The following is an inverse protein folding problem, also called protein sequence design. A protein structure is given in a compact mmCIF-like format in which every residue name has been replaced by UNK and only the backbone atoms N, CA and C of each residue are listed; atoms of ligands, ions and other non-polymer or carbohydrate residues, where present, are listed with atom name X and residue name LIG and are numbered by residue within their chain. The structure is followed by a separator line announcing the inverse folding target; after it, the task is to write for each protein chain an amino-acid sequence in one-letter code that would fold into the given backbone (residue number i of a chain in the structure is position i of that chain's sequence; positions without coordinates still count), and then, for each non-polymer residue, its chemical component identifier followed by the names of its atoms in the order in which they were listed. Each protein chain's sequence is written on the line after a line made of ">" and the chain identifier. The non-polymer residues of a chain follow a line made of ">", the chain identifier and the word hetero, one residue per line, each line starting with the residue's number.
data_IF_757616131119
#
_entry.id   IF_757616131119
#
_cell.length_a   1.000
_cell.length_b   1.000
_cell.length_c   1.000
_cell.angle_alpha   90.00
_cell.angle_beta   90.00
_cell.angle_gamma   90.00
#
_symmetry.space_group_name_H-M   'P 1'
#
loop_
_entity.id
_entity.type
_entity.pdbx_description
1 polymer ?
#
# COMPACT_ATOMS: atom_id res chain seq x y z
N UNK A 1 -30.34 0.34 26.26
CA UNK A 1 -30.82 1.75 26.94
C UNK A 1 -30.27 3.26 26.23
N UNK A 2 -31.10 3.65 26.01
CA UNK A 2 -30.38 5.53 25.05
C UNK A 2 -29.49 5.97 26.87
N UNK A 3 -28.45 6.42 26.30
CA UNK A 3 -28.36 7.11 27.52
C UNK A 3 -28.95 8.11 27.90
N UNK A 4 -29.12 9.01 29.36
CA UNK A 4 -29.76 10.35 29.85
C UNK A 4 -29.40 11.07 28.91
N UNK A 5 -30.13 12.25 28.96
CA UNK A 5 -29.36 13.58 28.72
C UNK A 5 -28.35 14.04 29.24
N UNK A 6 -28.52 13.84 30.71
CA UNK A 6 -27.34 14.21 31.17
C UNK A 6 -26.21 13.41 30.89
N UNK A 7 -26.21 11.87 31.03
CA UNK A 7 -24.81 11.15 30.67
C UNK A 7 -24.01 11.77 29.38
N UNK A 8 -25.42 12.08 28.58
CA UNK A 8 -24.75 12.33 27.04
C UNK A 8 -23.81 13.44 26.79
N UNK A 9 -24.43 14.79 27.55
CA UNK A 9 -23.49 15.86 28.15
C UNK A 9 -22.62 15.82 28.97
N UNK A 10 -22.28 14.89 29.49
CA UNK A 10 -21.20 14.69 30.37
C UNK A 10 -20.31 13.95 29.74
N UNK A 11 -20.51 13.11 28.64
CA UNK A 11 -19.47 12.28 27.88
C UNK A 11 -19.08 13.31 26.98
N UNK A 12 -19.51 14.31 26.53
CA UNK A 12 -19.38 15.01 25.43
C UNK A 12 -18.02 16.30 26.37
N UNK A 13 -18.46 16.59 27.33
CA UNK A 13 -17.50 17.11 28.39
C UNK A 13 -16.18 16.53 28.32
N UNK A 14 -16.57 15.06 28.89
CA UNK A 14 -15.26 14.55 28.99
C UNK A 14 -14.25 14.02 27.45
N UNK A 15 -15.10 14.14 26.44
CA UNK A 15 -14.84 14.31 25.32
C UNK A 15 -13.53 15.56 24.63
N UNK A 16 -13.81 16.50 25.47
CA UNK A 16 -13.59 17.87 25.17
C UNK A 16 -12.21 18.23 26.35
N UNK A 17 -12.26 17.45 27.19
CA UNK A 17 -11.24 17.25 28.52
C UNK A 17 -9.90 16.61 27.90
N UNK A 18 -10.36 15.11 27.41
CA UNK A 18 -9.99 14.59 26.39
C UNK A 18 -8.75 15.03 24.97
N UNK A 19 -9.65 15.82 24.67
CA UNK A 19 -8.66 16.67 23.26
C UNK A 19 -8.12 17.66 24.02
N UNK A 20 -8.34 18.17 25.28
CA UNK A 20 -7.40 19.46 25.55
C UNK A 20 -6.24 18.79 26.61
N UNK A 21 -6.20 17.60 27.02
CA UNK A 21 -5.03 16.76 27.21
C UNK A 21 -4.58 16.49 26.41
N UNK A 22 -5.09 15.77 25.00
CA UNK A 22 -4.10 15.23 23.99
C UNK A 22 -3.70 16.06 23.06
N UNK A 23 -3.97 17.79 23.20
CA UNK A 23 -3.45 18.70 22.86
C UNK A 23 -1.78 19.16 23.56
N UNK A 24 -1.69 19.19 25.02
CA UNK A 24 -1.11 19.21 25.69
C UNK A 24 -0.05 17.46 26.09
N UNK A 25 -0.24 17.26 24.88
CA UNK A 25 0.48 15.97 25.28
C UNK A 25 0.77 15.12 26.34
N UNK A 26 -0.48 15.07 27.07
CA UNK A 26 -0.96 14.52 28.33
C UNK A 26 -1.66 13.14 27.82
N UNK A 27 -1.28 11.96 27.17
CA UNK A 27 -1.84 10.54 26.68
C UNK A 27 -2.45 10.00 27.77
N UNK A 28 -2.33 9.47 28.57
CA UNK A 28 -3.02 9.02 29.86
C UNK A 28 -3.95 9.49 30.50
N UNK A 29 -4.18 11.07 30.76
CA UNK A 29 -4.93 11.89 30.93
C UNK A 29 -6.04 11.75 30.26
N UNK A 30 -5.67 12.11 28.90
CA UNK A 30 -6.70 12.15 27.61
C UNK A 30 -7.26 10.72 27.86
N UNK A 31 -6.84 9.74 27.90
CA UNK A 31 -7.14 8.20 27.34
C UNK A 31 -8.33 8.23 28.56
N UNK A 32 -7.95 8.38 30.21
CA UNK A 32 -9.03 7.94 30.85
C UNK A 32 -10.30 8.68 30.74
N UNK A 33 -9.73 10.10 30.12
CA UNK A 33 -10.97 10.83 29.95
C UNK A 33 -12.06 10.80 29.13
N UNK A 34 -11.06 9.70 28.15
CA UNK A 34 -12.27 9.22 26.84
C UNK A 34 -12.73 7.57 27.48
N UNK A 35 -12.14 7.07 28.09
CA UNK A 35 -12.48 5.63 28.78
C UNK A 35 -13.68 6.04 29.32
N UNK A 36 -13.77 7.10 30.02
CA UNK A 36 -14.76 7.81 31.26
C UNK A 36 -16.64 7.90 29.70
N UNK A 37 -15.59 9.12 29.06
CA UNK A 37 -17.01 9.01 28.18
C UNK A 37 -17.77 7.71 27.32
N UNK A 38 -16.54 6.66 27.25
CA UNK A 38 -17.05 5.95 26.37
C UNK A 38 -18.14 4.49 27.62
N UNK A 39 -17.50 5.09 28.95
CA UNK A 39 -18.44 4.28 29.75
C UNK A 39 -19.94 4.82 29.64
N UNK A 40 -20.11 5.97 29.78
CA UNK A 40 -21.26 6.91 30.22
C UNK A 40 -22.15 6.79 28.26
N UNK A 41 -21.16 6.73 27.46
CA UNK A 41 -21.84 6.85 26.67
C UNK A 41 -21.15 5.55 24.81
N UNK A 42 -21.26 4.67 24.97
CA UNK A 42 -20.61 3.77 24.03
C UNK A 42 -20.59 3.57 22.73
N UNK A 43 -21.34 4.08 22.23
CA UNK A 43 -22.06 3.76 21.07
C UNK A 43 -21.75 5.12 20.07
N UNK A 44 -20.73 5.89 20.81
CA UNK A 44 -20.70 7.09 19.91
C UNK A 44 -19.09 6.62 19.57
N UNK A 45 -18.79 6.89 18.14
CA UNK A 45 -17.65 6.15 17.65
C UNK A 45 -16.23 7.29 17.65
N UNK A 46 -16.84 8.42 17.31
CA UNK A 46 -15.57 9.35 18.03
C UNK A 46 -14.76 9.25 19.43
N UNK A 47 -15.51 8.77 20.31
CA UNK A 47 -14.60 8.42 21.51
C UNK A 47 -13.59 7.47 21.10
N UNK A 48 -14.35 6.25 21.05
CA UNK A 48 -13.11 5.29 20.49
C UNK A 48 -11.99 5.44 19.44
N UNK A 49 -12.48 6.63 18.21
CA UNK A 49 -11.40 7.13 17.37
C UNK A 49 -10.17 7.43 18.14
N UNK A 50 -11.04 8.29 18.63
CA UNK A 50 -9.98 9.58 19.73
C UNK A 50 -8.91 9.29 20.62
N UNK A 51 -9.72 7.85 21.55
CA UNK A 51 -8.85 7.17 22.42
C UNK A 51 -7.73 6.16 21.84
N UNK A 52 -8.20 5.57 20.40
CA UNK A 52 -7.45 4.85 19.41
C UNK A 52 -6.05 6.10 19.01
N UNK A 53 -6.22 7.33 19.20
CA UNK A 53 -5.46 8.03 18.82
C UNK A 53 -3.73 8.55 19.55
N UNK A 54 -4.57 8.56 20.77
CA UNK A 54 -3.83 8.34 22.05
C UNK A 54 -2.85 6.89 22.27
N UNK A 55 -3.48 6.05 22.10
CA UNK A 55 -2.74 4.21 21.82
C UNK A 55 -1.53 4.65 20.92
N UNK A 56 -2.06 4.95 19.73
CA UNK A 56 -1.25 4.96 18.36
C UNK A 56 0.05 6.18 18.81
N UNK A 57 0.06 7.01 19.29
CA UNK A 57 1.35 7.89 20.10
C UNK A 57 1.87 7.63 20.46
N UNK A 58 1.33 6.73 21.77
CA UNK A 58 1.78 5.26 22.71
C UNK A 58 2.24 3.94 21.91
N UNK A 59 2.51 4.40 20.80
CA UNK A 59 2.65 2.79 20.00
C UNK A 59 1.95 1.12 20.58
N UNK A 60 1.29 1.69 21.07
CA UNK A 60 -0.22 0.61 21.45
C UNK A 60 -0.93 -0.35 20.42
N UNK A 61 -0.59 -0.75 19.31
CA UNK A 61 -1.23 -1.02 18.05
C UNK A 61 -2.29 -1.92 18.42
N UNK A 62 -1.87 -2.98 19.27
CA UNK A 62 -2.68 -3.80 19.89
C UNK A 62 -4.31 -3.06 20.15
N UNK A 63 -4.37 -1.80 21.24
CA UNK A 63 -5.62 -1.52 21.26
C UNK A 63 -5.90 -0.57 20.69
N UNK A 64 -5.12 -0.06 19.61
CA UNK A 64 -5.80 0.61 18.60
C UNK A 64 -6.44 -0.14 17.43
N UNK A 65 -6.28 -1.45 17.00
CA UNK A 65 -6.87 -2.19 16.73
C UNK A 65 -8.33 -2.62 17.47
N UNK A 66 -8.36 -2.45 18.36
CA UNK A 66 -9.84 -3.13 19.30
C UNK A 66 -10.45 -1.91 19.28
N UNK A 67 -10.04 -0.36 19.51
CA UNK A 67 -11.23 0.33 19.32
C UNK A 67 -11.34 1.24 18.33
N UNK A 68 -10.44 0.78 16.84
CA UNK A 68 -10.98 1.52 15.33
C UNK A 68 -11.66 -0.02 15.19
N UNK A 69 -11.63 -1.05 15.07
CA UNK A 69 -12.87 -2.20 15.01
C UNK A 69 -14.03 -1.61 15.79
N UNK A 70 -14.07 -1.27 17.18
CA UNK A 70 -15.17 -0.69 17.37
C UNK A 70 -16.01 0.21 17.50
N UNK A 71 -15.19 1.41 16.53
CA UNK A 71 -15.36 2.52 15.99
C UNK A 71 -16.10 2.51 14.60
N UNK A 72 -15.51 1.19 13.65
CA UNK A 72 -16.16 0.61 12.66
C UNK A 72 -17.81 -0.29 12.73
N UNK A 73 -17.47 -0.74 13.76
CA UNK A 73 -19.21 -1.56 14.26
C UNK A 73 -19.85 -0.43 14.28
N UNK A 74 -19.68 1.06 14.60
CA UNK A 74 -20.17 1.95 14.99
C UNK A 74 -21.10 3.06 14.32
N UNK A 75 -19.76 2.66 13.34
CA UNK A 75 -19.56 4.24 11.82
C UNK A 75 -18.65 3.41 10.89
N UNK A 76 -19.02 2.86 10.29
CA UNK A 76 -18.61 1.87 8.82
C UNK A 76 -17.73 2.64 7.51
N UNK A 77 -18.36 4.79 7.85
CA UNK A 77 -18.03 5.40 6.96
C UNK A 77 -16.93 6.33 7.56
N UNK A 78 -16.13 5.73 8.99
CA UNK A 78 -14.77 6.08 9.40
C UNK A 78 -13.90 6.39 8.52
N UNK A 79 -13.72 7.02 7.91
CA UNK A 79 -12.13 7.18 7.32
C UNK A 79 -10.91 6.98 8.46
N UNK A 80 -11.45 7.60 9.75
CA UNK A 80 -10.10 8.05 10.36
C UNK A 80 -9.87 6.37 10.69
N UNK A 81 -10.80 5.91 10.95
CA UNK A 81 -11.27 4.43 12.11
C UNK A 81 -10.61 3.11 11.07
N UNK A 82 -10.89 3.37 9.83
CA UNK A 82 -10.43 2.69 9.31
C UNK A 82 -8.92 2.86 8.52
N UNK A 83 -7.99 3.83 8.17
CA UNK A 83 -6.78 4.48 8.70
C UNK A 83 -6.42 3.84 9.72
N UNK A 84 -6.54 4.34 10.59
CA UNK A 84 -5.59 3.85 12.11
C UNK A 84 -5.70 2.44 11.99
N UNK A 85 -6.74 1.63 11.65
CA UNK A 85 -6.77 0.66 11.83
C UNK A 85 -5.74 -0.28 10.82
N UNK A 86 -6.31 0.19 9.77
CA UNK A 86 -4.68 -0.06 8.85
C UNK A 86 -3.50 -0.21 9.16
N UNK A 87 -2.86 1.15 9.72
CA UNK A 87 -1.76 0.98 10.37
C UNK A 87 -1.44 -0.01 11.48
N UNK A 88 -2.58 -0.01 12.08
CA UNK A 88 -2.15 -0.94 13.23
C UNK A 88 -2.00 -2.50 12.59
N UNK A 89 -2.57 -2.71 11.59
CA UNK A 89 -2.39 -4.52 11.26
C UNK A 89 -1.15 -4.29 10.56
N UNK A 90 -0.43 -2.82 10.09
CA UNK A 90 1.11 -3.09 9.35
C UNK A 90 1.81 -3.37 10.34
N UNK A 91 2.02 -2.80 11.57
CA UNK A 91 2.50 -2.89 12.77
C UNK A 91 2.58 -4.06 13.25
N UNK A 92 1.65 -5.15 13.00
CA UNK A 92 0.88 -6.54 13.42
C UNK A 92 1.71 -7.51 12.52
N UNK A 93 2.76 -6.90 11.30
CA UNK A 93 2.66 -7.73 9.97
C UNK A 93 1.72 -8.34 9.28
N UNK A 94 0.04 -7.81 9.59
CA UNK A 94 -0.86 -8.32 9.22
C UNK A 94 -1.14 -7.38 7.91
N UNK A 95 -0.32 -7.81 6.75
CA UNK A 95 -0.11 -6.95 5.35
C UNK A 95 -1.69 -6.56 4.64
N UNK A 96 -1.85 -8.09 4.49
CA UNK A 96 -3.17 -7.66 3.10
C UNK A 96 -4.51 -7.73 4.00
N UNK A 97 -4.59 -7.55 5.19
CA UNK A 97 -5.60 -7.18 5.89
C UNK A 97 -5.17 -5.18 6.17
N UNK A 98 -4.33 -5.26 6.46
CA UNK A 98 -3.77 -3.71 6.90
C UNK A 98 -4.21 -2.80 5.03
N UNK A 99 -3.86 -3.22 3.97
CA UNK A 99 -3.45 -2.37 2.74
C UNK A 99 -5.19 -2.52 2.37
N UNK A 100 -6.28 -3.50 2.40
CA UNK A 100 -7.57 -3.45 2.64
C UNK A 100 -8.23 -2.09 2.96
N UNK A 101 -8.02 -2.27 4.70
CA UNK A 101 -8.21 -1.47 5.73
C UNK A 101 -8.06 0.30 5.29
N UNK A 102 -6.55 0.47 4.66
CA UNK A 102 -6.17 1.64 3.83
C UNK A 102 -7.06 1.81 2.87
N UNK A 103 -7.51 0.83 1.64
CA UNK A 103 -8.35 1.20 0.55
C UNK A 103 -9.48 1.97 0.74
N UNK A 104 -9.68 1.05 1.93
CA UNK A 104 -11.49 1.57 1.99
C UNK A 104 -11.61 3.12 2.65
N UNK A 105 -10.45 3.41 4.03
CA UNK A 105 -10.05 4.55 3.64
C UNK A 105 -9.99 5.63 3.03
N UNK A 106 -8.95 4.98 2.18
CA UNK A 106 -8.94 6.16 0.81
C UNK A 106 -10.10 6.49 0.06
N UNK A 107 -11.09 5.31 -0.40
CA UNK A 107 -12.24 5.62 -1.13
C UNK A 107 -13.28 6.49 -0.41
N UNK A 108 -13.30 6.20 0.88
CA UNK A 108 -14.49 6.83 1.88
C UNK A 108 -13.89 8.09 1.81
N UNK A 109 -12.51 8.52 1.97
CA UNK A 109 -12.00 9.81 2.16
C UNK A 109 -11.87 10.41 1.28
N UNK A 110 -11.89 9.67 -0.34
CA UNK A 110 -11.99 10.32 -1.42
C UNK A 110 -13.62 10.99 -2.11
N UNK A 111 -14.70 10.30 -1.30
CA UNK A 111 -16.00 10.80 -1.33
C UNK A 111 -16.28 11.34 -0.48
N UNK A 112 -15.51 11.83 0.95
CA UNK A 112 -16.04 12.89 1.66
C UNK A 112 -15.74 14.35 0.99
N UNK A 113 -14.38 14.24 0.82
CA UNK A 113 -12.98 15.68 0.71
C UNK A 113 -12.12 15.17 -0.41
N UNK A 114 -11.93 14.57 -1.34
CA UNK A 114 -11.30 14.64 -2.66
C UNK A 114 -9.75 15.10 -2.16
N UNK A 115 -9.79 16.75 -1.90
CA UNK A 115 -8.28 17.69 -1.84
C UNK A 115 -7.85 17.37 -0.25
N UNK A 116 -8.62 16.65 0.94
CA UNK A 116 -8.08 16.58 1.98
C UNK A 116 -6.80 16.29 2.13
N UNK A 117 -5.88 16.83 2.85
CA UNK A 117 -4.73 16.48 3.13
C UNK A 117 -4.73 15.07 3.75
N UNK A 118 -5.54 14.43 4.82
CA UNK A 118 -5.96 12.58 5.06
C UNK A 118 -5.81 12.11 3.98
N UNK A 119 -6.17 12.41 2.91
CA UNK A 119 -6.66 11.67 1.23
C UNK A 119 -4.55 11.21 0.76
N UNK A 120 -4.35 12.26 0.61
CA UNK A 120 -2.94 12.23 0.44
C UNK A 120 -1.96 11.79 1.60
N UNK A 121 -1.95 11.71 2.69
CA UNK A 121 -1.26 10.74 3.75
C UNK A 121 -2.09 9.38 3.94
N UNK A 122 -3.12 8.75 3.68
CA UNK A 122 -3.69 7.38 3.30
C UNK A 122 -3.20 6.97 1.98
N UNK A 123 -3.21 7.84 1.51
CA UNK A 123 -2.68 6.94 -0.29
C UNK A 123 -1.23 6.69 0.26
N UNK A 124 -0.22 7.66 0.49
CA UNK A 124 1.23 7.64 1.35
C UNK A 124 1.29 6.36 2.17
N UNK A 125 1.09 5.91 3.29
CA UNK A 125 0.69 5.02 3.68
C UNK A 125 -0.06 3.45 2.64
N UNK A 126 -0.56 3.90 2.27
CA UNK A 126 -0.98 2.73 1.31
C UNK A 126 0.08 1.96 0.33
N UNK A 127 0.44 3.18 -0.48
CA UNK A 127 2.04 2.61 -1.48
C UNK A 127 2.57 2.03 -0.14
N UNK A 128 3.30 2.31 0.46
CA UNK A 128 4.12 1.64 1.61
C UNK A 128 3.72 0.21 1.90
N UNK A 129 2.36 0.29 2.22
CA UNK A 129 1.42 -0.98 2.83
C UNK A 129 1.76 -1.93 1.75
N UNK A 130 1.47 -1.48 0.20
CA UNK A 130 1.40 -2.40 -0.91
C UNK A 130 2.95 -2.77 -1.39
N UNK A 131 3.89 -2.16 -0.95
CA UNK A 131 5.06 -2.51 -1.30
C UNK A 131 5.78 -3.53 -0.04
N UNK A 132 5.13 -3.18 1.58
CA UNK A 132 5.96 -4.39 2.30
C UNK A 132 4.91 -5.62 2.13
N UNK A 133 3.53 -5.74 1.67
CA UNK A 133 2.89 -7.06 1.35
C UNK A 133 3.70 -7.63 0.22
N UNK A 134 3.81 -7.20 -0.44
CA UNK A 134 5.13 -7.50 -1.87
C UNK A 134 6.54 -8.06 -1.58
N UNK A 135 6.71 -7.14 -0.39
CA UNK A 135 8.42 -7.82 -0.45
C UNK A 135 8.17 -8.93 0.93
N UNK A 136 7.05 -9.23 1.55
CA UNK A 136 7.07 -10.27 2.78
C UNK A 136 6.76 -11.76 1.91
N UNK A 137 5.33 -11.46 0.57
CA UNK A 137 5.62 -12.27 0.04
C UNK A 137 6.05 -12.98 -1.29
N UNK A 138 7.16 -11.93 -1.31
CA UNK A 138 7.98 -12.04 -2.73
C UNK A 138 9.60 -12.90 -1.66
N UNK A 139 9.94 -12.52 -0.32
CA UNK A 139 11.00 -12.93 -0.31
C UNK A 139 10.17 -14.33 0.34
N UNK A 140 9.03 -14.95 0.65
CA UNK A 140 8.75 -15.92 0.79
C UNK A 140 8.76 -17.24 -0.45
N UNK A 141 8.19 -16.17 -1.42
CA UNK A 141 8.22 -16.85 -2.73
C UNK A 141 9.85 -17.24 -3.37
N UNK A 142 10.83 -16.43 -3.27
CA UNK A 142 11.81 -16.61 -3.11
C UNK A 142 12.87 -17.47 -2.63
N UNK A 143 12.37 -17.47 -1.83
CA UNK A 143 12.70 -18.61 -0.67
C UNK A 143 12.70 -20.24 -0.86
N UNK A 144 10.99 -20.39 -1.70
CA UNK A 144 10.53 -21.30 -2.21
C UNK A 144 10.70 -21.93 -3.11
N UNK A 145 11.16 -21.00 -4.25
CA UNK A 145 11.56 -20.95 -5.36
C UNK A 145 13.20 -21.46 -5.50
N UNK A 146 13.54 -20.93 -4.89
CA UNK A 146 15.42 -21.33 -4.62
C UNK A 146 15.67 -22.69 -3.84
N UNK A 147 14.85 -23.32 -3.14
CA UNK A 147 14.61 -24.62 -2.02
C UNK A 147 14.64 -25.74 -2.80
N UNK A 148 13.46 -25.31 -4.14
CA UNK A 148 12.71 -26.52 -5.02
C UNK A 148 13.69 -26.09 -6.01
N UNK A 149 14.51 -25.35 -6.61
CA UNK A 149 15.32 -25.32 -7.77
C UNK A 149 16.83 -26.34 -7.15
N UNK A 150 17.42 -25.63 -5.69
CA UNK A 150 18.01 -27.04 -5.03
C UNK A 150 18.11 -28.57 -5.38
N UNK A 151 16.71 -28.72 -4.59
CA UNK A 151 15.95 -29.78 -4.96
C UNK A 151 16.05 -30.53 -6.21
N UNK A 152 15.96 -29.70 -7.16
CA UNK A 152 16.01 -30.19 -8.96
C UNK A 152 17.05 -30.74 -9.69
N UNK A 153 18.42 -29.70 -9.08
CA UNK A 153 19.78 -29.98 -8.91
C UNK A 153 19.88 -30.97 -8.56
N UNK A 154 20.10 -31.68 -7.25
CA UNK A 154 20.00 -32.55 -6.88
C UNK A 154 19.78 -33.95 -7.24
N UNK A 155 18.71 -33.33 -7.68
CA UNK A 155 17.91 -34.78 -8.50
C UNK A 155 18.87 -34.67 -9.69
N UNK A 156 19.07 -34.29 -10.39
CA UNK A 156 19.41 -34.28 -11.88
C UNK A 156 20.85 -34.47 -11.75
N UNK A 157 21.62 -34.44 -10.65
CA UNK A 157 22.72 -35.06 -10.52
C UNK A 157 22.94 -36.17 -9.98
N UNK A 158 22.10 -37.01 -8.96
CA UNK A 158 21.62 -38.44 -8.86
C UNK A 158 21.35 -38.82 -9.96
N UNK A 159 20.34 -38.78 -10.89
CA UNK A 159 20.22 -39.19 -12.35
C UNK A 159 21.48 -39.46 -12.76
N UNK A 160 22.21 -38.56 -13.06
CA UNK A 160 23.39 -38.71 -13.77
C UNK A 160 24.40 -39.44 -13.50
N UNK A 161 24.48 -39.53 -12.12
CA UNK A 161 25.23 -40.28 -11.40
C UNK A 161 24.99 -42.03 -11.09
N UNK A 162 23.28 -42.04 -11.45
CA UNK A 162 23.12 -43.86 -11.66
C UNK A 162 22.68 -44.17 -13.11
N UNK A 163 23.12 -42.73 -14.37
CA UNK A 163 23.03 -43.16 -15.47
C UNK A 163 24.42 -43.48 -16.04
N UNK A 164 25.93 -43.43 -15.61
CA UNK A 164 26.99 -43.63 -15.36
C UNK A 164 27.48 -45.06 -14.64
N UNK A 165 27.13 -46.04 -15.68
CA UNK A 165 27.91 -46.58 -16.88
C UNK A 165 27.11 -47.86 -17.65
N UNK A 166 27.10 -47.67 -19.38
CA UNK A 166 27.80 -48.44 -19.94
C UNK A 166 27.92 -48.45 -21.31
N UNK A 167 27.06 -47.04 -22.31
CA UNK A 167 27.28 -47.12 -23.42
C UNK A 167 28.52 -46.65 -23.84
N UNK A 168 29.64 -47.63 -23.61
CA UNK A 168 30.34 -48.07 -24.82
C UNK A 168 29.80 -48.22 -26.35
N UNK A 169 29.17 -47.25 -27.45
CA UNK A 169 28.59 -47.29 -28.43
C UNK A 169 27.01 -47.19 -28.62
N UNK A 170 26.40 -45.91 -28.55
CA UNK A 170 25.65 -45.23 -29.68
C UNK A 170 25.45 -44.23 -28.91
N UNK A 171 25.64 -42.83 -29.87
CA UNK A 171 25.32 -41.39 -29.67
C UNK A 171 23.84 -40.94 -30.43
N UNK A 172 23.16 -41.75 -30.11
CA UNK A 172 21.56 -40.83 -30.17
C UNK A 172 21.67 -39.36 -30.00
N UNK A 173 21.53 -39.08 -31.25
CA UNK A 173 21.26 -37.18 -31.40
C UNK A 173 19.73 -37.04 -30.88
N UNK A 174 19.35 -37.56 -30.46
CA UNK A 174 18.00 -36.97 -29.35
C UNK A 174 18.20 -37.09 -27.37
N UNK A 175 19.50 -37.70 -27.64
CA UNK A 175 19.51 -37.30 -25.55
C UNK A 175 20.27 -36.08 -25.65
N UNK A 176 19.23 -34.98 -24.98
CA UNK A 176 20.01 -33.48 -24.29
C UNK A 176 20.89 -33.91 -23.41
N UNK A 177 22.22 -33.03 -23.58
CA UNK A 177 23.08 -33.02 -23.03
C UNK A 177 22.73 -32.87 -21.51
N UNK A 178 23.98 -33.28 -20.44
CA UNK A 178 23.86 -32.85 -18.90
C UNK A 178 23.61 -31.57 -18.67
N UNK A 179 24.76 -31.11 -19.29
CA UNK A 179 24.64 -29.63 -19.56
C UNK A 179 23.69 -28.89 -19.67
N UNK A 180 22.76 -28.94 -21.20
CA UNK A 180 21.74 -28.77 -21.50
C UNK A 180 20.79 -28.78 -20.74
N UNK A 181 20.50 -29.81 -19.64
CA UNK A 181 19.89 -30.08 -18.47
C UNK A 181 19.71 -29.18 -17.50
N UNK A 182 21.41 -28.56 -17.03
CA UNK A 182 20.78 -27.33 -16.27
C UNK A 182 20.69 -26.24 -16.64
N UNK A 183 21.27 -25.75 -18.23
CA UNK A 183 20.78 -24.76 -18.67
C UNK A 183 19.12 -24.32 -19.40
N UNK A 184 18.29 -25.38 -19.13
CA UNK A 184 16.78 -25.15 -19.13
C UNK A 184 16.66 -25.54 -17.75
N UNK A 185 16.97 -25.88 -16.81
CA UNK A 185 16.56 -26.07 -15.30
C UNK A 185 16.54 -24.57 -15.34
N UNK A 186 17.94 -23.59 -15.24
CA UNK A 186 17.87 -22.28 -14.94
C UNK A 186 17.15 -21.55 -15.50
N UNK A 187 16.83 -21.53 -16.50
CA UNK A 187 15.92 -20.15 -17.31
C UNK A 187 15.12 -20.88 -16.92
N UNK A 188 14.17 -22.00 -16.46
CA UNK A 188 12.89 -21.79 -15.90
C UNK A 188 13.08 -21.33 -14.73
N UNK A 189 13.69 -21.69 -13.87
CA UNK A 189 13.75 -20.58 -12.30
C UNK A 189 14.02 -19.13 -12.36
N UNK A 190 15.33 -19.01 -13.76
CA UNK A 190 15.34 -16.98 -13.84
C UNK A 190 13.68 -16.80 -14.18
N UNK A 191 12.99 -17.55 -15.12
CA UNK A 191 12.05 -16.75 -15.60
C UNK A 191 10.55 -16.69 -14.76
N UNK A 192 10.89 -17.75 -13.65
CA UNK A 192 9.97 -17.39 -12.67
C UNK A 192 10.33 -16.81 -11.34
N UNK A 193 11.76 -15.84 -11.24
CA UNK A 193 12.04 -14.82 -10.65
C UNK A 193 11.89 -13.84 -11.20
N UNK A 194 11.42 -13.42 -12.32
CA UNK A 194 11.45 -12.10 -13.13
C UNK A 194 10.72 -11.23 -12.36
N UNK A 195 9.57 -11.59 -12.00
CA UNK A 195 8.20 -10.66 -11.40
C UNK A 195 8.61 -10.20 -9.76
N UNK A 196 9.51 -10.82 -9.40
CA UNK A 196 10.10 -10.91 -7.80
C UNK A 196 11.57 -9.81 -7.83
N UNK A 197 11.55 -9.75 -9.12
CA UNK A 197 13.59 -9.43 -9.02
C UNK A 197 12.63 -7.36 -9.79
N UNK A 198 13.50 -6.77 -8.39
CA UNK A 198 12.98 -5.45 -8.37
C UNK A 198 13.89 -4.56 -10.00
N UNK A 199 13.42 -4.06 -10.94
CA UNK A 199 14.08 -3.70 -12.21
C UNK A 199 13.60 -1.98 -12.18
N UNK A 200 13.63 -1.28 -13.62
CA UNK A 200 13.30 -0.35 -13.48
C UNK A 200 12.01 0.06 -14.00
N UNK A 201 11.22 1.17 -13.46
CA UNK A 201 9.79 1.19 -14.05
C UNK A 201 9.93 1.87 -15.60
N UNK A 202 8.57 1.32 -16.62
CA UNK A 202 9.06 1.98 -18.26
C UNK A 202 8.33 3.74 -17.86
N UNK A 203 9.47 3.89 -18.37
CA UNK A 203 9.25 5.34 -18.94
C UNK A 203 8.15 6.27 -19.21
N UNK A 204 7.31 5.01 -19.72
CA UNK A 204 5.78 5.46 -20.15
C UNK A 204 4.62 5.82 -19.21
N UNK A 205 5.12 4.99 -18.01
CA UNK A 205 4.20 5.00 -16.71
C UNK A 205 4.93 5.76 -15.71
N UNK A 206 5.89 6.86 -15.83
CA UNK A 206 6.47 7.76 -15.12
C UNK A 206 6.07 9.17 -16.06
N UNK A 207 5.60 10.30 -14.84
CA UNK A 207 5.66 11.46 -15.01
C UNK A 207 6.75 12.12 -15.68
N UNK A 208 6.70 13.05 -16.28
CA UNK A 208 7.48 13.88 -17.24
C UNK A 208 8.32 14.68 -16.02
N UNK A 209 7.76 15.03 -15.14
CA UNK A 209 8.26 16.00 -13.78
C UNK A 209 8.99 15.35 -12.61
N UNK A 210 8.07 14.46 -11.94
CA UNK A 210 8.48 13.59 -10.34
C UNK A 210 9.43 12.71 -11.25
N UNK A 211 9.40 12.09 -12.45
CA UNK A 211 9.99 11.13 -12.86
C UNK A 211 9.75 9.86 -11.85
N UNK A 212 8.69 9.41 -11.38
CA UNK A 212 7.91 8.63 -10.42
C UNK A 212 6.32 8.06 -10.88
N UNK A 213 6.43 7.03 -10.91
CA UNK A 213 5.16 6.14 -11.69
C UNK A 213 3.83 7.36 -10.94
N UNK A 214 2.72 7.15 -11.89
CA UNK A 214 1.47 8.09 -11.83
C UNK A 214 0.78 7.27 -11.40
N UNK A 215 0.60 8.32 -10.26
CA UNK A 215 -0.98 8.05 -8.94
C UNK A 215 -2.31 8.69 -9.80
N UNK A 216 -2.47 9.81 -9.91
CA UNK A 216 -3.04 10.20 -10.89
C UNK A 216 -2.97 11.55 -11.83
N UNK A 217 -2.92 10.34 -12.65
CA UNK A 217 -2.20 10.88 -14.48
C UNK A 217 -3.37 12.06 -15.00
N UNK A 218 -3.05 12.69 -15.23
CA UNK A 218 -3.66 13.91 -16.07
C UNK A 218 -2.91 14.07 -17.93
N UNK A 219 -3.84 14.33 -18.60
CA UNK A 219 -3.52 14.63 -20.03
C UNK A 219 -3.79 16.41 -20.21
N UNK A 220 -2.45 16.81 -20.80
CA UNK A 220 -2.82 17.80 -21.93
C UNK A 220 -3.35 17.96 -22.99
N UNK A 221 -3.46 19.03 -23.56
CA UNK A 221 -3.82 19.15 -24.93
C UNK A 221 -2.81 19.20 -26.18
N UNK A 222 -1.67 18.75 -25.65
CA UNK A 222 -0.52 18.53 -26.48
C UNK A 222 -0.44 17.07 -26.43
N UNK A 223 -1.09 16.14 -25.41
CA UNK A 223 -1.06 15.09 -25.86
C UNK A 223 -0.31 14.30 -24.28
N UNK A 224 0.34 15.13 -23.57
CA UNK A 224 1.35 15.01 -22.80
C UNK A 224 0.59 14.55 -21.43
N UNK A 225 1.28 13.12 -20.65
CA UNK A 225 0.44 13.08 -19.13
C UNK A 225 1.20 13.56 -18.11
N UNK A 226 0.93 13.96 -16.93
CA UNK A 226 1.77 14.57 -16.07
C UNK A 226 0.88 13.99 -14.85
N UNK A 227 1.32 14.13 -13.81
CA UNK A 227 1.04 13.92 -12.21
C UNK A 227 0.09 15.14 -12.07
N UNK A 228 -0.62 14.90 -11.48
CA UNK A 228 -1.94 16.14 -11.61
C UNK A 228 -1.55 17.74 -10.71
N UNK A 229 -1.02 16.81 -8.80
CA UNK A 229 -0.83 17.64 -8.15
C UNK A 229 0.06 18.56 -8.70
N UNK A 230 1.29 17.93 -9.36
CA UNK A 230 2.37 18.59 -10.02
C UNK A 230 2.51 19.46 -10.93
N UNK A 231 1.11 18.87 -12.24
CA UNK A 231 1.27 19.82 -12.63
C UNK A 231 0.16 21.49 -12.57
N UNK A 232 -0.51 20.93 -11.68
CA UNK A 232 -1.42 21.99 -11.07
C UNK A 232 -0.17 23.00 -10.81
N UNK A 233 0.73 22.49 -9.76
CA UNK A 233 1.75 23.08 -9.00
C UNK A 233 2.40 24.39 -10.18
N UNK A 234 3.24 23.45 -10.99
CA UNK A 234 3.75 23.98 -12.22
C UNK A 234 2.80 25.01 -12.49
N UNK A 235 1.67 24.89 -12.84
CA UNK A 235 1.12 26.17 -13.65
C UNK A 235 0.55 27.15 -12.90
N UNK A 236 0.30 26.73 -11.37
CA UNK A 236 0.37 28.36 -10.07
C UNK A 236 1.93 28.70 -9.92
N UNK A 237 2.79 28.26 -10.06
CA UNK A 237 4.09 28.89 -9.40
C UNK A 237 5.18 29.57 -10.77
N UNK A 238 5.25 28.37 -11.84
CA UNK A 238 5.94 28.50 -12.61
C UNK A 238 5.24 29.33 -14.05
N UNK A 239 3.92 28.77 -14.48
CA UNK A 239 3.49 29.28 -15.90
C UNK A 239 2.24 28.76 -16.32
N UNK A 240 1.66 29.48 -16.95
CA UNK A 240 0.05 29.14 -17.36
C UNK A 240 0.82 28.10 -18.98
N UNK A 241 1.64 27.14 -18.78
CA UNK A 241 2.43 26.64 -20.25
C UNK A 241 3.18 25.18 -20.12
N UNK A 242 2.63 24.27 -20.87
CA UNK A 242 2.89 23.07 -20.63
C UNK A 242 4.48 22.85 -20.41
N UNK A 243 5.16 22.04 -19.76
CA UNK A 243 6.24 22.16 -19.52
C UNK A 243 7.21 21.60 -20.46
N UNK A 244 6.61 20.77 -21.43
CA UNK A 244 7.78 20.37 -22.29
C UNK A 244 7.42 20.90 -23.67
N UNK A 245 5.86 20.96 -24.21
CA UNK A 245 5.75 21.78 -25.58
C UNK A 245 5.74 23.43 -25.51
N UNK A 246 5.52 23.81 -24.29
CA UNK A 246 5.18 25.62 -24.04
C UNK A 246 4.36 25.88 -24.58
N UNK A 247 3.63 25.12 -25.17
CA UNK A 247 1.91 25.81 -25.46
C UNK A 247 1.33 26.34 -24.29
N UNK A 248 0.87 27.37 -24.51
CA UNK A 248 -0.39 27.84 -23.37
C UNK A 248 -1.41 26.62 -22.79
N UNK A 249 -1.39 26.40 -21.66
CA UNK A 249 -2.21 25.68 -20.40
C UNK A 249 -3.17 26.29 -19.73
N UNK A 250 -3.81 25.57 -19.52
CA UNK A 250 -4.98 26.44 -17.80
C UNK A 250 -5.24 25.38 -17.30
N UNK A 251 -5.25 25.14 -16.10
CA UNK A 251 -5.94 23.77 -15.91
C UNK A 251 -7.32 23.02 -15.69
N UNK A 252 -8.12 23.93 -16.33
CA UNK A 252 -9.20 23.79 -17.02
C UNK A 252 -9.54 22.85 -17.98
N UNK A 253 -8.05 22.78 -18.80
CA UNK A 253 -7.78 21.59 -19.77
C UNK A 253 -7.06 20.30 -19.23
N UNK A 254 -7.38 20.24 -18.76
CA UNK A 254 -6.37 18.95 -17.69
C UNK A 254 -8.11 17.93 -17.64
N UNK A 255 -7.64 16.93 -18.67
CA UNK A 255 -8.03 15.44 -18.45
C UNK A 255 -7.57 14.45 -17.37
N UNK A 256 -8.55 13.80 -16.82
CA UNK A 256 -7.65 12.29 -16.33
C UNK A 256 -7.35 11.51 -17.13
N UNK A 257 -6.05 10.94 -17.46
CA UNK A 257 -6.02 10.16 -18.16
C UNK A 257 -6.31 8.77 -17.57
N UNK A 258 -7.37 8.34 -17.46
CA UNK A 258 -7.91 6.93 -17.14
C UNK A 258 -7.15 5.69 -17.64
N UNK A 259 -6.66 5.64 -18.36
CA UNK A 259 -6.23 4.42 -19.64
C UNK A 259 -4.24 4.28 -19.08
N UNK A 260 -4.03 5.43 -18.62
CA UNK A 260 -2.75 5.40 -18.44
C UNK A 260 -2.77 5.02 -16.48
N UNK A 261 -3.97 5.42 -15.74
CA UNK A 261 -4.28 4.76 -14.67
C UNK A 261 -4.69 3.34 -14.65
N UNK A 262 -5.30 3.03 -15.34
CA UNK A 262 -5.32 1.48 -15.45
C UNK A 262 -4.24 0.70 -15.82
N UNK A 263 -3.90 1.01 -16.62
CA UNK A 263 -2.46 0.29 -17.00
C UNK A 263 -1.53 0.62 -15.86
N UNK A 264 -1.13 1.88 -15.20
CA UNK A 264 0.00 1.58 -14.23
C UNK A 264 -0.60 0.98 -13.00
N UNK A 265 -2.18 0.88 -12.70
CA UNK A 265 -2.45 -0.56 -11.76
C UNK A 265 -2.28 -1.92 -12.09
N UNK A 266 -2.92 -1.85 -13.25
CA UNK A 266 -2.17 -3.71 -13.89
C UNK A 266 -1.01 -3.71 -14.12
N UNK A 267 -0.14 -2.93 -13.91
CA UNK A 267 1.50 -3.11 -13.88
C UNK A 267 1.90 -3.53 -12.79
N UNK A 268 1.57 -2.71 -11.41
CA UNK A 268 1.45 -2.64 -9.54
C UNK A 268 1.05 -3.49 -9.39
N UNK A 269 0.06 -4.44 -10.03
CA UNK A 269 -0.61 -5.56 -9.21
C UNK A 269 0.31 -6.97 -9.97
N UNK A 270 0.91 -6.82 -11.02
CA UNK A 270 2.06 -7.72 -11.20
C UNK A 270 3.66 -7.44 -10.91
N UNK A 271 4.30 -6.23 -10.73
CA UNK A 271 5.45 -5.56 -9.96
C UNK A 271 4.98 -4.84 -8.64
N UNK A 272 4.74 -5.54 -7.81
CA UNK A 272 4.42 -4.44 -6.15
C UNK A 272 5.65 -4.29 -5.43
N UNK A 273 7.13 -4.39 -6.19
CA UNK A 273 8.41 -3.69 -5.77
C UNK A 273 8.19 -2.64 -6.71
N UNK A 274 7.44 -1.79 -7.32
CA UNK A 274 7.04 -0.82 -8.21
C UNK A 274 6.21 0.28 -6.83
N UNK A 275 6.05 0.11 -6.02
CA UNK A 275 5.54 0.70 -5.18
C UNK A 275 6.05 1.76 -4.26
N UNK A 276 7.97 1.41 -4.41
CA UNK A 276 8.72 1.49 -3.60
C UNK A 276 8.73 3.34 -3.64
N UNK A 277 8.83 3.92 -2.68
CA UNK A 277 8.38 5.28 -2.46
C UNK A 277 10.10 5.06 -2.16
N UNK A 278 11.18 6.41 -2.92
CA UNK A 278 12.61 6.72 -2.01
C UNK A 278 12.42 8.03 -1.29
#
# INVERSE_FOLDING_TARGET
>A
MSPTLGAAKQAEQLRQDGNTYFKKDRLGAAIDAYTEAITLCPNVPVYWTNRALCHRKRNEWTRVEEDCRRAIQLDHHSVKAHYMLGLALLQKKEYGEGVKELEKALDLGRGANPQGYMVEEIWQELAKAKYLEWEHESTKRSWELQTLKESCEVALKEKQNRDAPETEGFVDETTMSSLDQFEVLNRVFNKAAEDDTPTEVPDYMCCKITLDIFRDPVITPSGVTYERAVILDHLQKVGKFDPITRETLFPSQLVPNLAIKEAVRAYLEVHGWAYRMD
#
